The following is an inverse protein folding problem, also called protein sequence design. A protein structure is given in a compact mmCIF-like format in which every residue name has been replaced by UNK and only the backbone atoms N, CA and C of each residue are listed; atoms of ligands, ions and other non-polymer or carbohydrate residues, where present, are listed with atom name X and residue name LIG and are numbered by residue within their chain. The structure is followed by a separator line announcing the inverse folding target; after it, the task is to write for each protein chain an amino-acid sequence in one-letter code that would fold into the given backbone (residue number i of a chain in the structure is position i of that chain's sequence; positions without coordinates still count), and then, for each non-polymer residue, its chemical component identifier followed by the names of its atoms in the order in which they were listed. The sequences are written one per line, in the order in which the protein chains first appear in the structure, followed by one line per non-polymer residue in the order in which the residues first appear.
data_IF_508307000822
#
_entry.id   IF_508307000822
#
_cell.length_a   1.000
_cell.length_b   1.000
_cell.length_c   1.000
_cell.angle_alpha   90.00
_cell.angle_beta   90.00
_cell.angle_gamma   90.00
#
_symmetry.space_group_name_H-M   'P 1'
#
loop_
_entity.id
_entity.type
_entity.pdbx_description
1 polymer ?
#
# COMPACT_ATOMS: atom_id res chain seq x y z
N UNK A 1 -20.39 -10.49 -14.83
CA UNK A 1 -19.65 -10.47 -13.49
C UNK A 1 -19.31 -8.93 -13.02
N UNK A 2 -19.92 -8.81 -11.51
CA UNK A 2 -20.55 -8.07 -10.75
C UNK A 2 -19.10 -7.05 -10.35
N UNK A 3 -19.88 -5.78 -10.47
CA UNK A 3 -18.79 -4.64 -10.01
C UNK A 3 -18.18 -4.95 -8.72
N UNK A 4 -19.14 -5.27 -7.84
CA UNK A 4 -19.11 -5.30 -6.32
C UNK A 4 -17.55 -6.71 -5.99
N UNK A 5 -17.53 -7.38 -7.02
CA UNK A 5 -16.89 -8.75 -7.04
C UNK A 5 -15.30 -7.75 -7.36
N UNK A 6 -15.38 -7.56 -8.36
CA UNK A 6 -14.35 -6.71 -8.89
C UNK A 6 -13.95 -5.50 -8.03
N UNK A 7 -14.80 -4.82 -6.91
CA UNK A 7 -13.92 -4.08 -6.51
C UNK A 7 -13.54 -4.44 -5.01
N UNK A 8 -14.09 -5.74 -4.52
CA UNK A 8 -13.49 -6.87 -3.48
C UNK A 8 -12.04 -7.26 -3.95
N UNK A 9 -12.30 -8.41 -4.89
CA UNK A 9 -10.40 -8.19 -5.75
C UNK A 9 -9.66 -7.79 -5.83
N UNK A 10 -10.30 -6.33 -5.93
CA UNK A 10 -9.12 -4.81 -5.98
C UNK A 10 -8.56 -4.65 -4.91
N UNK A 11 -9.45 -4.53 -3.64
CA UNK A 11 -9.07 -4.16 -2.29
C UNK A 11 -8.33 -5.07 -1.56
N UNK A 12 -8.52 -6.49 -2.08
CA UNK A 12 -7.55 -7.75 -1.64
C UNK A 12 -6.26 -7.34 -1.77
N UNK A 13 -6.14 -7.35 -3.67
CA UNK A 13 -4.96 -6.84 -4.37
C UNK A 13 -4.00 -5.46 -3.56
N UNK A 14 -4.74 -4.72 -3.38
CA UNK A 14 -3.83 -3.72 -3.27
C UNK A 14 -3.29 -3.54 -1.28
N UNK A 15 -4.10 -4.51 -0.43
CA UNK A 15 -3.94 -4.65 0.62
C UNK A 15 -2.61 -5.77 0.59
N UNK A 16 -2.93 -6.37 -0.07
CA UNK A 16 -1.46 -7.14 -0.14
C UNK A 16 -0.12 -6.56 -0.90
N UNK A 17 -0.63 -6.10 -1.67
CA UNK A 17 0.51 -4.67 -1.84
C UNK A 17 1.36 -3.84 -0.80
N UNK A 18 0.11 -3.46 -0.09
CA UNK A 18 0.57 -2.82 1.30
C UNK A 18 1.20 -3.53 1.96
N UNK A 19 1.01 -5.02 2.53
CA UNK A 19 1.65 -5.82 3.05
C UNK A 19 2.82 -6.41 2.90
N UNK A 20 3.27 -6.24 1.55
CA UNK A 20 4.49 -6.79 1.02
C UNK A 20 5.29 -5.48 0.78
N UNK A 21 4.54 -4.04 1.25
CA UNK A 21 5.79 -3.30 0.95
C UNK A 21 5.92 -2.83 2.90
N UNK A 22 5.18 -2.89 3.19
CA UNK A 22 5.54 -2.86 5.09
C UNK A 22 6.81 -3.79 5.38
N UNK A 23 6.48 -5.50 4.67
CA UNK A 23 7.78 -6.42 4.71
C UNK A 23 9.14 -6.01 4.30
N UNK A 24 9.01 -5.09 3.18
CA UNK A 24 10.40 -4.53 2.28
C UNK A 24 10.14 -3.64 3.31
N UNK A 25 9.69 -2.65 3.91
CA UNK A 25 10.11 -1.51 5.07
C UNK A 25 10.90 -2.52 6.15
N UNK A 26 10.47 -3.33 6.69
CA UNK A 26 11.85 -4.12 7.54
C UNK A 26 12.56 -4.44 7.18
N UNK A 27 12.80 -5.17 5.76
CA UNK A 27 14.17 -5.50 5.51
C UNK A 27 14.99 -4.48 5.01
N UNK A 28 14.22 -3.55 4.68
CA UNK A 28 15.32 -1.95 4.71
C UNK A 28 16.41 -1.69 5.78
N UNK A 29 15.68 -2.37 6.98
CA UNK A 29 16.49 -1.94 7.70
C UNK A 29 17.79 -2.71 7.99
N UNK A 30 18.01 -3.50 7.80
CA UNK A 30 19.09 -4.47 7.51
C UNK A 30 20.24 -3.43 6.52
N UNK A 31 20.10 -2.84 5.68
CA UNK A 31 20.86 -1.95 4.91
C UNK A 31 21.87 -1.24 5.59
N UNK A 32 23.04 -1.28 5.59
CA UNK A 32 24.22 -0.74 5.98
C UNK A 32 24.11 0.74 5.77
N UNK A 33 24.09 1.23 4.70
CA UNK A 33 24.29 2.39 4.22
C UNK A 33 23.12 3.28 4.61
N UNK A 34 23.18 4.12 5.62
CA UNK A 34 22.54 5.09 6.14
C UNK A 34 21.37 5.97 4.95
N UNK A 35 22.18 6.38 3.77
CA UNK A 35 21.70 7.17 3.16
C UNK A 35 20.63 6.92 2.66
N UNK A 36 20.92 5.40 2.00
CA UNK A 36 20.03 4.49 0.95
C UNK A 36 18.79 4.03 1.75
N UNK A 37 19.37 3.36 3.00
CA UNK A 37 18.12 3.50 3.43
C UNK A 37 17.33 4.51 3.91
N UNK A 38 17.91 5.53 4.26
CA UNK A 38 17.05 6.54 4.81
C UNK A 38 15.78 7.11 3.43
N UNK A 39 16.45 6.59 2.06
CA UNK A 39 15.87 7.32 0.78
C UNK A 39 14.42 6.15 0.77
N UNK A 40 14.73 5.08 0.85
CA UNK A 40 14.21 3.89 0.12
C UNK A 40 13.38 4.15 1.30
N UNK A 41 12.78 4.22 2.62
CA UNK A 41 12.45 4.30 3.88
C UNK A 41 11.39 5.35 3.39
N UNK A 42 11.86 6.36 3.02
CA UNK A 42 10.91 7.40 2.67
C UNK A 42 9.89 6.70 1.68
N UNK A 43 10.69 6.76 0.32
CA UNK A 43 9.84 6.36 -0.52
C UNK A 43 8.36 5.58 -0.22
N UNK A 44 9.04 4.40 0.12
CA UNK A 44 7.67 3.35 0.67
C UNK A 44 7.02 3.17 1.57
N UNK A 45 7.04 4.78 2.13
CA UNK A 45 6.31 5.09 3.35
C UNK A 45 5.60 6.10 2.71
N UNK A 46 6.10 6.47 1.99
CA UNK A 46 4.46 7.42 0.81
C UNK A 46 4.13 6.54 0.27
N UNK A 47 4.78 5.44 -0.34
CA UNK A 47 3.72 4.45 -1.49
C UNK A 47 2.48 4.22 -0.56
N UNK A 48 3.40 3.55 0.46
CA UNK A 48 2.01 2.47 2.07
C UNK A 48 1.07 3.60 2.14
N UNK A 49 1.39 5.11 2.22
CA UNK A 49 0.48 6.25 2.76
C UNK A 49 -0.05 6.25 1.49
N UNK A 50 -0.16 6.55 0.12
CA UNK A 50 -0.80 6.83 -0.97
C UNK A 50 -1.50 5.59 -1.13
N UNK A 51 -1.67 3.97 -1.00
CA UNK A 51 -2.38 3.15 -1.33
C UNK A 51 -2.91 3.30 -0.21
N UNK A 52 -3.02 3.73 1.17
CA UNK A 52 -4.26 3.61 1.83
C UNK A 52 -5.00 4.49 1.67
N UNK A 53 -4.32 5.58 1.38
CA UNK A 53 -5.37 7.14 0.49
C UNK A 53 -6.55 6.41 -0.59
N UNK A 54 -5.82 5.69 -1.72
CA UNK A 54 -6.47 5.01 -2.46
C UNK A 54 -7.47 3.94 -1.55
N UNK A 55 -7.14 2.76 -1.06
CA UNK A 55 -8.03 1.87 -0.33
C UNK A 55 -9.44 2.66 0.59
N UNK A 56 -8.84 4.08 1.23
CA UNK A 56 -10.14 4.67 1.76
C UNK A 56 -10.68 5.41 0.98
N UNK A 57 -10.29 5.57 -0.28
CA UNK A 57 -11.42 6.23 -1.35
C UNK A 57 -12.16 5.86 -2.29
N UNK A 58 -11.99 4.53 -2.55
CA UNK A 58 -12.62 3.11 -3.29
C UNK A 58 -13.74 2.92 -1.91
N UNK A 59 -13.24 2.73 -1.17
CA UNK A 59 -14.03 1.95 0.31
C UNK A 59 -15.74 3.23 0.11
N UNK A 60 -15.25 4.37 0.58
CA UNK A 60 -16.05 5.78 0.08
C UNK A 60 -16.90 5.87 -0.44
N UNK A 61 -16.37 5.70 -1.82
CA UNK A 61 -16.79 6.07 -3.57
C UNK A 61 -17.84 5.06 -3.39
N UNK A 62 -17.34 3.55 -2.98
CA UNK A 62 -18.59 2.11 -2.75
C UNK A 62 -19.96 2.76 -1.91
N UNK A 63 -19.61 3.31 -1.22
CA UNK A 63 -20.63 3.20 0.20
C UNK A 63 -21.60 4.20 -0.31
N UNK A 64 -21.03 5.34 -0.66
CA UNK A 64 -21.90 6.93 -1.11
C UNK A 64 -22.86 6.15 -2.17
N UNK A 65 -22.65 5.13 -3.24
CA UNK A 65 -23.53 4.65 -4.65
C UNK A 65 -24.87 3.92 -3.84
#
# INVERSE_FOLDING_TARGET
MDQHDNLQELLTRLNNIRDSMEEALDDIKGIEDDYRRGLLEAHIRGAIREINAQITELVSSHQES
#
